data_IF_772052505330
#
_entry.id   IF_772052505330
#
_cell.length_a   1.000
_cell.length_b   1.000
_cell.length_c   1.000
_cell.angle_alpha   90.00
_cell.angle_beta   90.00
_cell.angle_gamma   90.00
#
_symmetry.space_group_name_H-M   'P 1'
#
loop_
_entity.id
_entity.type
_entity.pdbx_description
1 polymer ?
#
# COMPACT_ATOMS: atom_id res chain seq x y z
N UNK A 1 1.07 5.22 0.89
CA UNK A 1 2.04 5.79 -0.03
C UNK A 1 2.74 5.67 0.08
N UNK A 2 3.99 5.22 -1.00
CA UNK A 2 4.83 4.25 -0.52
C UNK A 2 5.38 2.89 -0.72
N UNK A 3 3.70 2.33 -0.88
CA UNK A 3 3.02 0.98 -1.06
C UNK A 3 3.94 0.33 -1.90
N UNK A 4 4.67 0.90 -3.31
CA UNK A 4 5.57 0.09 -3.67
C UNK A 4 7.11 -0.19 -3.03
N UNK A 5 7.46 0.28 -2.41
CA UNK A 5 8.88 0.56 -1.43
C UNK A 5 8.48 -0.54 -0.06
N UNK A 6 7.52 -0.26 0.66
CA UNK A 6 6.78 -1.27 1.41
C UNK A 6 6.66 -2.86 0.90
N UNK A 7 6.28 -2.83 -0.03
CA UNK A 7 6.08 -3.91 -1.01
C UNK A 7 7.76 -4.41 -1.11
N UNK A 8 8.32 -3.85 -1.59
CA UNK A 8 10.20 -4.20 -1.96
C UNK A 8 10.39 -4.79 -0.64
N UNK A 9 10.42 -4.22 0.27
CA UNK A 9 11.34 -4.29 1.50
C UNK A 9 10.97 -5.60 2.11
N UNK A 10 9.78 -5.83 2.70
CA UNK A 10 9.41 -7.18 2.88
C UNK A 10 9.60 -8.26 2.07
N UNK A 11 9.07 -8.67 0.49
CA UNK A 11 10.09 -9.26 -0.73
C UNK A 11 11.18 -9.17 -0.91
N UNK A 12 12.06 -8.43 -0.45
CA UNK A 12 13.24 -8.55 -0.69
C UNK A 12 13.96 -9.39 0.52
N UNK A 13 12.95 -9.36 1.82
CA UNK A 13 13.48 -10.32 2.94
C UNK A 13 12.93 -11.86 2.54
N UNK A 14 11.99 -12.15 1.34
CA UNK A 14 11.86 -13.14 1.26
C UNK A 14 10.18 -13.37 1.59
N UNK A 15 9.30 -12.42 2.03
CA UNK A 15 7.66 -12.59 2.71
C UNK A 15 7.36 -12.63 1.07
N UNK A 16 5.64 -12.93 1.30
CA UNK A 16 5.41 -13.07 -0.14
C UNK A 16 4.50 -11.48 0.00
N UNK A 17 4.44 -10.68 -0.96
CA UNK A 17 3.84 -9.56 -1.00
C UNK A 17 3.01 -8.88 -2.47
N UNK A 18 1.82 -8.38 -1.92
CA UNK A 18 1.70 -7.61 -3.00
C UNK A 18 1.29 -6.18 -3.42
N UNK A 19 1.13 -5.57 -4.44
CA UNK A 19 0.95 -4.36 -4.48
C UNK A 19 -0.56 -4.36 -5.02
N UNK A 20 -1.19 -3.60 -6.00
CA UNK A 20 -2.56 -3.11 -6.33
C UNK A 20 -3.09 -4.62 -6.82
N UNK A 21 -2.43 -5.47 -7.32
CA UNK A 21 -2.82 -6.57 -7.86
C UNK A 21 -2.38 -7.95 -6.80
N UNK A 22 -3.44 -8.89 -6.82
CA UNK A 22 -3.58 -10.29 -5.78
C UNK A 22 -3.86 -10.88 -6.74
N UNK A 23 -3.45 -12.49 -5.80
CA UNK A 23 -3.87 -13.08 -7.19
C UNK A 23 -4.78 -14.49 -6.67
N UNK A 24 -5.48 -14.65 -6.97
CA UNK A 24 -6.61 -15.91 -7.17
C UNK A 24 -6.68 -17.11 -8.08
N UNK A 25 -6.36 -18.25 -7.83
CA UNK A 25 -6.42 -19.23 -8.29
C UNK A 25 -5.26 -19.14 -9.79
N UNK A 26 -4.00 -18.87 -9.20
CA UNK A 26 -3.06 -18.74 -10.54
C UNK A 26 -3.39 -17.28 -11.41
N UNK A 27 -4.76 -16.84 -11.57
CA UNK A 27 -4.85 -15.64 -11.88
C UNK A 27 -4.49 -14.45 -11.20
N UNK A 28 -3.90 -13.45 -11.99
CA UNK A 28 -3.70 -11.66 -11.79
C UNK A 28 -5.12 -10.92 -11.95
N UNK A 29 -5.50 -10.74 -10.16
CA UNK A 29 -6.81 -9.54 -10.39
C UNK A 29 -6.21 -8.60 -9.25
N UNK A 30 -7.00 -7.28 -9.66
CA UNK A 30 -7.09 -6.34 -8.90
C UNK A 30 -7.34 -6.85 -7.15
N UNK A 31 -7.19 -6.07 -6.36
CA UNK A 31 -6.96 -6.47 -4.87
C UNK A 31 -8.23 -5.98 -4.56
N UNK A 32 -8.73 -4.78 -5.19
CA UNK A 32 -9.88 -4.16 -4.95
C UNK A 32 -11.05 -4.49 -5.16
N UNK A 33 -11.12 -6.11 -6.15
CA UNK A 33 -11.88 -6.83 -6.97
C UNK A 33 -12.32 -7.98 -6.06
N UNK A 34 -11.12 -8.60 -5.40
CA UNK A 34 -11.10 -9.63 -4.57
C UNK A 34 -11.68 -9.16 -3.28
N UNK A 35 -11.42 -8.25 -3.05
CA UNK A 35 -11.93 -7.67 -1.44
C UNK A 35 -13.50 -7.49 -1.74
N UNK A 36 -13.56 -6.99 -3.06
CA UNK A 36 -15.54 -6.34 -2.71
C UNK A 36 -16.27 -7.90 -2.89
N UNK A 37 -15.59 -8.72 -3.60
CA UNK A 37 -16.02 -10.00 -4.49
C UNK A 37 -16.41 -11.14 -2.64
N UNK A 38 -15.17 -10.82 -1.75
CA UNK A 38 -15.09 -11.34 -0.48
C UNK A 38 -16.04 -10.83 0.14
N UNK A 39 -16.47 -9.17 0.73
CA UNK A 39 -17.43 -8.75 1.01
C UNK A 39 -19.20 -9.16 0.99
N UNK A 40 -19.09 -9.08 -0.61
CA UNK A 40 -20.27 -9.19 -1.64
C UNK A 40 -21.10 -10.90 -1.23
N UNK A 41 -19.60 -11.66 -0.43
CA UNK A 41 -20.07 -13.09 -0.05
C UNK A 41 -20.23 -13.35 1.70
N UNK A 42 -19.79 -12.27 2.56
CA UNK A 42 -19.91 -12.14 3.83
C UNK A 42 -19.16 -12.23 4.53
N UNK A 43 -17.73 -12.33 3.51
CA UNK A 43 -16.44 -13.24 4.17
C UNK A 43 -15.50 -11.92 4.29
N UNK A 44 -14.56 -12.27 5.14
CA UNK A 44 -13.25 -11.37 5.62
C UNK A 44 -12.83 -10.77 4.20
N UNK A 45 -12.81 -9.41 3.99
CA UNK A 45 -12.23 -9.05 3.03
C UNK A 45 -11.27 -8.81 2.55
N UNK A 46 -9.77 -9.54 2.80
CA UNK A 46 -8.99 -9.88 2.29
C UNK A 46 -9.23 -11.80 1.96
N UNK A 47 -10.29 -12.63 2.05
CA UNK A 47 -10.43 -13.89 1.76
C UNK A 47 -10.01 -14.47 0.74
N UNK A 48 -10.61 -14.01 -0.32
CA UNK A 48 -10.47 -14.44 -1.83
C UNK A 48 -9.35 -13.34 -2.29
N UNK A 49 -8.23 -12.91 -1.65
CA UNK A 49 -7.05 -11.67 -2.24
C UNK A 49 -5.95 -12.78 -2.41
N UNK A 50 -5.88 -13.96 -1.74
CA UNK A 50 -4.86 -15.18 -2.49
C UNK A 50 -4.13 -15.26 -0.26
N UNK A 51 -4.50 -16.17 -0.38
CA UNK A 51 -3.76 -16.73 1.36
C UNK A 51 -2.52 -16.95 1.42
N UNK A 52 -2.00 -16.69 0.26
CA UNK A 52 -0.19 -16.92 -0.11
C UNK A 52 0.56 -15.90 0.46
N UNK A 53 0.31 -14.31 0.44
CA UNK A 53 0.79 -13.12 0.27
C UNK A 53 0.21 -13.08 2.43
N UNK A 54 1.93 -12.51 2.94
CA UNK A 54 2.18 -12.24 4.49
C UNK A 54 2.00 -10.95 4.67
N UNK A 55 1.91 -9.76 3.28
CA UNK A 55 2.05 -8.21 2.83
C UNK A 55 0.77 -7.73 2.00
N UNK A 56 -0.02 -7.20 1.93
CA UNK A 56 -0.85 -6.10 1.30
C UNK A 56 -0.58 -4.87 1.52
N UNK A 57 0.39 -4.41 0.12
CA UNK A 57 1.11 -2.75 0.51
C UNK A 57 0.40 -2.04 -0.60
N UNK A 58 -0.64 -2.60 -0.87
CA UNK A 58 -1.58 -1.26 -1.63
C UNK A 58 -2.95 -2.56 -2.08
N UNK A 59 -4.13 -1.70 -1.92
CA UNK A 59 -5.37 -2.48 -2.33
C UNK A 59 -6.14 -1.83 -2.87
N UNK A 60 -6.45 -0.80 -3.40
CA UNK A 60 -6.95 0.06 -4.18
C UNK A 60 -6.63 -0.69 -5.70
N UNK A 61 -8.16 -0.50 -6.62
CA UNK A 61 -7.40 -0.48 -7.67
C UNK A 61 -9.14 -0.68 -8.42
N UNK A 62 -9.20 -0.24 -10.04
CA UNK A 62 -10.55 0.00 -10.93
C UNK A 62 -11.35 -1.40 -10.52
N UNK A 63 -12.61 -0.95 -10.00
CA UNK A 63 -13.72 -2.21 -10.05
C UNK A 63 -14.95 -1.51 -10.83
N UNK A 64 -15.42 -2.02 -11.90
CA UNK A 64 -16.58 -1.58 -12.53
C UNK A 64 -16.68 0.01 -13.48
N UNK A 65 -15.24 0.03 -14.02
CA UNK A 65 -14.60 1.11 -14.36
C UNK A 65 -14.19 2.12 -13.56
N UNK A 66 -14.22 2.32 -12.28
CA UNK A 66 -14.14 3.59 -11.25
C UNK A 66 -12.89 2.64 -10.00
N UNK A 67 -12.14 3.69 -9.73
CA UNK A 67 -10.92 3.23 -8.69
C UNK A 67 -11.91 3.15 -7.82
N UNK A 68 -11.77 1.91 -7.28
CA UNK A 68 -11.90 1.97 -5.47
C UNK A 68 -10.92 1.92 -4.47
N UNK A 69 -11.25 2.03 -3.42
CA UNK A 69 -10.32 2.44 -2.38
C UNK A 69 -10.51 1.10 -0.98
N UNK A 70 -11.19 0.36 -0.81
CA UNK A 70 -11.02 -0.37 -0.01
C UNK A 70 -10.57 -0.01 1.24
N UNK A 71 -9.10 0.58 1.55
CA UNK A 71 -8.55 0.42 2.61
C UNK A 71 -9.37 2.03 3.30
N UNK A 72 -10.09 2.24 2.59
CA UNK A 72 -10.87 4.05 3.36
C UNK A 72 -12.22 3.57 3.07
N UNK A 73 -12.81 2.40 2.56
CA UNK A 73 -14.03 2.19 2.38
C UNK A 73 -14.62 1.37 3.66
N UNK A 74 -13.58 0.36 3.31
CA UNK A 74 -13.88 -1.70 4.53
C UNK A 74 -12.85 -1.25 5.50
N UNK A 75 -12.08 0.41 5.94
CA UNK A 75 -11.00 -0.01 7.21
C UNK A 75 -11.75 -0.75 8.06
N UNK A 76 -12.77 -0.37 9.02
CA UNK A 76 -13.79 -0.86 9.85
C UNK A 76 -13.32 -2.62 10.07
N UNK A 77 -14.06 -2.81 8.86
CA UNK A 77 -14.16 -4.57 8.27
C UNK A 77 -12.93 -5.10 8.51
N UNK A 78 -12.02 -4.69 7.74
CA UNK A 78 -10.92 -4.57 7.76
C UNK A 78 -9.80 -4.87 9.14
N UNK A 79 -9.99 -3.89 9.74
CA UNK A 79 -9.21 -3.82 11.29
C UNK A 79 -9.96 -5.23 11.99
N UNK A 80 -11.56 -5.14 12.08
CA UNK A 80 -12.24 -5.92 12.93
C UNK A 80 -11.97 -7.37 12.19
N UNK A 81 -11.91 -7.89 10.74
CA UNK A 81 -11.70 -8.68 10.00
C UNK A 81 -10.02 -10.32 10.80
N UNK A 82 -8.89 -8.83 10.95
CA UNK A 82 -7.21 -9.43 10.74
C UNK A 82 -6.87 -8.46 12.10
N UNK A 83 -7.59 -8.88 13.54
CA UNK A 83 -6.97 -8.28 14.69
C UNK A 83 -5.78 -8.63 15.05
N UNK A 84 -5.09 -9.66 14.06
CA UNK A 84 -3.49 -10.10 14.39
C UNK A 84 -2.68 -9.05 13.27
N UNK A 85 -3.18 -8.79 12.67
CA UNK A 85 -2.50 -7.80 11.31
C UNK A 85 -1.65 -6.84 11.79
N UNK A 86 -0.55 -6.46 11.66
CA UNK A 86 -0.13 -5.40 11.48
C UNK A 86 -0.24 -4.18 10.29
N UNK A 87 -0.86 -2.97 10.58
CA UNK A 87 -1.42 -2.45 10.08
C UNK A 87 -0.36 -0.95 9.81
N UNK A 88 0.00 -0.60 8.74
CA UNK A 88 0.98 0.40 8.16
C UNK A 88 0.15 1.56 7.45
N UNK A 89 0.45 2.70 8.33
CA UNK A 89 0.49 4.29 7.85
C UNK A 89 1.67 4.83 7.29
N UNK A 90 1.76 5.22 6.07
CA UNK A 90 2.87 5.48 5.78
C UNK A 90 2.66 7.02 5.38
N UNK A 91 3.64 7.72 5.97
CA UNK A 91 3.63 9.56 5.70
C UNK A 91 4.21 9.65 5.07
N UNK A 92 4.48 11.18 4.26
CA UNK A 92 5.02 11.91 3.67
C UNK A 92 4.94 13.08 4.03
N UNK A 93 5.76 14.34 3.33
CA UNK A 93 4.85 15.91 3.22
C UNK A 93 3.78 15.73 2.64
N UNK A 94 2.66 16.48 3.47
CA UNK A 94 1.10 16.37 2.63
C UNK A 94 1.07 17.07 1.54
N UNK A 95 1.92 18.40 1.31
CA UNK A 95 2.15 19.08 0.30
C UNK A 95 2.84 17.95 -1.52
N UNK A 96 3.71 17.39 -0.81
CA UNK A 96 4.42 16.44 -1.50
C UNK A 96 3.54 15.36 -2.00
N UNK A 97 2.38 14.93 -1.37
CA UNK A 97 2.24 13.91 -1.67
C UNK A 97 0.84 14.66 -2.28
N UNK A 98 0.16 15.65 -2.58
CA UNK A 98 -0.58 16.04 -2.90
C UNK A 98 -0.22 16.38 -4.51
N UNK A 99 0.84 17.12 -4.79
CA UNK A 99 1.60 17.21 -5.90
C UNK A 99 1.89 15.64 -6.48
N UNK A 100 2.61 14.85 -5.93
CA UNK A 100 2.56 13.37 -6.28
C UNK A 100 1.54 12.79 -6.89
N UNK A 101 -0.12 13.23 -6.25
CA UNK A 101 -1.02 12.53 -6.86
C UNK A 101 -2.20 13.34 -8.21
N UNK A 102 -1.78 14.69 -8.34
CA UNK A 102 -1.86 15.89 -8.97
C UNK A 102 -0.78 15.36 -10.40
N UNK A 103 0.20 14.70 -10.18
CA UNK A 103 1.05 14.38 -11.38
C UNK A 103 1.15 12.58 -11.73
N UNK A 104 0.62 12.26 -10.61
CA UNK A 104 0.76 10.52 -11.51
C UNK A 104 -0.39 10.02 -11.86
N UNK A 105 -0.45 9.84 -13.46
CA UNK A 105 -1.43 9.27 -14.23
C UNK A 105 -1.96 8.15 -13.65
N UNK A 106 -3.59 8.30 -13.39
CA UNK A 106 -4.22 6.67 -13.16
C UNK A 106 -3.72 5.71 -14.00
N UNK A 107 -3.74 5.62 -15.22
CA UNK A 107 -3.56 4.44 -16.17
C UNK A 107 -5.50 4.03 -16.41
N UNK A 108 -6.46 4.70 -15.74
CA UNK A 108 -7.97 4.50 -15.69
C UNK A 108 -8.46 5.25 -16.78
N UNK A 109 -7.53 6.21 -17.51
CA UNK A 109 -8.51 7.16 -18.19
C UNK A 109 -8.34 6.68 -19.90
N UNK A 110 -9.37 6.99 -20.66
CA UNK A 110 -9.06 6.60 -22.04
C UNK A 110 -7.87 7.30 -22.45
N UNK A 111 -6.86 6.57 -23.84
CA UNK A 111 -5.88 7.03 -24.44
C UNK A 111 -5.94 8.52 -24.24
N UNK A 112 -7.05 9.35 -24.97
CA UNK A 112 -7.38 10.31 -24.82
C UNK A 112 -7.56 11.36 -23.66
N UNK A 113 -8.36 10.93 -22.87
CA UNK A 113 -8.45 11.40 -21.67
C UNK A 113 -6.97 11.21 -20.29
N UNK A 114 -5.99 11.95 -20.28
CA UNK A 114 -4.91 11.86 -19.11
C UNK A 114 -5.47 12.04 -17.85
N UNK A 115 -6.07 11.02 -17.38
CA UNK A 115 -6.79 11.21 -15.80
C UNK A 115 -5.70 10.97 -14.67
N UNK A 116 -5.52 11.51 -13.56
CA UNK A 116 -4.38 12.12 -12.19
C UNK A 116 -5.29 11.46 -10.92
N UNK A 117 -4.29 10.71 -10.59
CA UNK A 117 -4.81 10.35 -9.57
C UNK A 117 -5.93 10.89 -8.49
N UNK A 118 -5.20 12.57 -8.61
CA UNK A 118 -6.50 13.46 -7.64
C UNK A 118 -7.48 13.24 -8.76
N UNK A 119 -7.53 13.28 -9.75
CA UNK A 119 -9.21 13.45 -10.73
C UNK A 119 -9.97 12.09 -10.27
N UNK A 120 -9.33 10.84 -10.16
CA UNK A 120 -9.51 9.63 -10.00
C UNK A 120 -10.31 9.71 -8.30
N UNK A 121 -9.92 10.23 -7.35
CA UNK A 121 -9.90 10.01 -6.45
C UNK A 121 -11.21 11.17 -6.13
N UNK A 122 -11.48 11.97 -6.59
CA UNK A 122 -12.75 13.19 -6.55
C UNK A 122 -13.51 11.93 -7.50
N UNK A 123 -13.67 11.23 -8.36
CA UNK A 123 -14.74 10.54 -9.28
C UNK A 123 -15.10 9.31 -8.58
N UNK A 124 -14.04 9.15 -7.32
CA UNK A 124 -14.14 7.64 -6.49
C UNK A 124 -15.28 7.58 -5.63
N UNK A 125 -15.88 9.54 -5.23
CA UNK A 125 -16.76 9.33 -4.35
C UNK A 125 -16.23 9.04 -2.89
N UNK A 126 -15.20 8.71 -2.63
CA UNK A 126 -14.12 8.17 -1.29
C UNK A 126 -15.53 8.69 -0.40
N UNK A 127 -15.84 7.81 0.63
CA UNK A 127 -15.98 8.46 1.91
C UNK A 127 -14.89 9.32 2.96
N UNK A 128 -15.37 10.84 3.31
CA UNK A 128 -14.66 11.63 3.84
C UNK A 128 -13.82 11.91 2.72
N UNK A 129 -13.99 11.55 1.68
CA UNK A 129 -12.84 12.27 0.79
C UNK A 129 -12.91 13.56 -0.14
N UNK A 130 -12.13 14.39 -1.04
CA UNK A 130 -12.44 15.14 -1.39
C UNK A 130 -13.37 15.36 -2.90
N UNK A 131 -14.53 16.41 -2.54
CA UNK A 131 -15.50 16.69 -3.10
C UNK A 131 -15.22 17.81 -4.54
N UNK A 132 -14.45 18.38 -4.46
CA UNK A 132 -13.83 19.37 -5.20
C UNK A 132 -12.37 19.31 -5.52
N UNK A 133 -12.08 19.74 -6.53
CA UNK A 133 -10.44 19.92 -6.88
C UNK A 133 -9.53 20.52 -5.96
N UNK A 134 -9.92 21.29 -5.21
CA UNK A 134 -8.97 22.26 -4.09
C UNK A 134 -8.07 21.85 -3.14
N UNK A 135 -6.84 21.87 -3.44
CA UNK A 135 -5.75 21.55 -2.09
C UNK A 135 -6.09 21.56 -0.83
N UNK A 136 -6.84 22.20 -0.62
CA UNK A 136 -7.11 22.52 0.85
C UNK A 136 -8.44 20.83 1.23
N UNK A 137 -8.89 20.95 0.47
CA UNK A 137 -10.13 19.51 0.77
C UNK A 137 -9.59 17.86 0.50
N UNK A 138 -8.18 18.22 0.15
CA UNK A 138 -7.05 17.07 -0.07
C UNK A 138 -6.02 16.60 1.12
N UNK A 139 -6.00 17.66 1.45
CA UNK A 139 -5.01 18.18 3.20
C UNK A 139 -6.06 17.67 4.01
N UNK A 140 -7.32 18.19 4.09
CA UNK A 140 -8.14 17.81 4.86
C UNK A 140 -8.59 16.12 5.49
N UNK A 141 -9.03 16.00 4.03
CA UNK A 141 -8.84 14.18 4.04
C UNK A 141 -7.31 13.22 4.32
N UNK A 142 -6.59 13.88 3.76
CA UNK A 142 -5.27 13.35 4.64
C UNK A 142 -5.50 13.49 6.69
N UNK A 143 -5.82 14.30 6.45
CA UNK A 143 -5.78 14.68 8.02
C UNK A 143 -6.45 13.87 8.60
N UNK A 144 -7.87 13.96 8.55
CA UNK A 144 -8.72 12.74 8.86
C UNK A 144 -8.72 11.55 8.58
N UNK A 145 -7.80 11.15 7.53
CA UNK A 145 -8.04 9.72 7.26
C UNK A 145 -6.99 9.28 8.38
N UNK A 146 -5.72 9.85 8.40
CA UNK A 146 -4.69 9.34 9.01
C UNK A 146 -5.45 9.62 11.02
N UNK A 147 -6.27 10.75 11.38
CA UNK A 147 -7.13 10.55 12.72
C UNK A 147 -7.82 9.62 12.69
N UNK A 148 -8.72 8.89 11.79
CA UNK A 148 -9.58 7.75 11.68
C UNK A 148 -8.82 6.51 11.88
N UNK A 149 -7.51 6.22 11.46
CA UNK A 149 -6.63 5.33 11.30
C UNK A 149 -6.35 4.85 12.73
N UNK A 150 -6.10 6.09 13.13
CA UNK A 150 -5.21 6.37 14.60
C UNK A 150 -6.60 5.64 15.52
N UNK A 151 -7.92 6.16 15.35
CA UNK A 151 -8.91 5.71 16.11
C UNK A 151 -9.29 4.26 15.98
N UNK A 152 -8.91 3.83 15.28
CA UNK A 152 -9.76 2.34 15.06
C UNK A 152 -8.62 1.33 14.54
N UNK A 153 -7.45 1.50 14.71
CA UNK A 153 -6.60 0.25 14.87
C UNK A 153 -5.66 0.38 16.02
N UNK A 154 -5.82 -0.18 16.70
CA UNK A 154 -5.23 -0.81 18.19
C UNK A 154 -3.26 -0.24 18.17
N UNK A 155 -2.76 0.87 19.12
CA UNK A 155 -1.42 1.61 19.53
C UNK A 155 -0.57 0.04 18.67
N UNK A 156 -0.94 -1.17 19.53
CA UNK A 156 -0.05 -2.30 19.51
C UNK A 156 0.13 -2.95 17.77
N UNK A 157 -0.78 -2.42 17.02
CA UNK A 157 -0.99 -2.85 15.61
C UNK A 157 -0.34 -1.99 14.62
N UNK A 158 -0.40 -0.67 14.93
CA UNK A 158 -0.45 0.42 13.97
C UNK A 158 1.24 0.56 14.05
N UNK A 159 2.11 0.53 12.81
CA UNK A 159 2.83 1.09 12.48
C UNK A 159 3.27 2.32 11.76
N UNK A 160 3.57 3.29 12.06
CA UNK A 160 3.96 4.37 11.84
C UNK A 160 5.22 5.00 10.86
N UNK A 161 5.37 5.44 9.85
CA UNK A 161 6.55 5.64 9.30
C UNK A 161 6.47 6.44 8.07
N UNK A 162 7.77 7.78 8.11
CA UNK A 162 7.67 8.75 7.22
C UNK A 162 8.55 8.20 5.73
N UNK A 163 7.85 7.94 5.05
CA UNK A 163 8.96 7.32 4.08
C UNK A 163 10.13 8.12 3.66
N UNK A 164 9.90 9.84 3.68
CA UNK A 164 10.83 10.43 3.28
C UNK A 164 12.22 10.55 4.11
N UNK A 165 11.93 10.02 5.46
CA UNK A 165 12.81 10.03 6.63
C UNK A 165 14.10 9.10 6.15
N UNK A 166 15.46 9.61 5.99
CA UNK A 166 16.34 8.79 5.81
C UNK A 166 16.34 7.35 7.17
N UNK A 167 16.25 7.81 8.13
CA UNK A 167 16.49 6.99 9.16
C UNK A 167 14.89 5.38 8.73
N UNK A 168 14.25 5.70 8.12
CA UNK A 168 12.98 5.33 7.92
C UNK A 168 13.68 2.71 8.01
N UNK A 169 14.83 2.90 7.16
CA UNK A 169 14.94 1.70 6.27
C UNK A 169 15.88 1.04 8.01
N UNK A 170 16.65 1.96 9.13
CA UNK A 170 16.71 0.94 9.81
C UNK A 170 15.81 0.88 11.15
N UNK A 171 14.69 1.98 11.29
CA UNK A 171 13.41 1.92 11.91
C UNK A 171 12.62 0.40 11.41
N UNK A 172 12.41 0.30 10.17
CA UNK A 172 11.95 -0.99 9.11
C UNK A 172 12.93 -2.07 9.96
N UNK A 173 14.23 -1.82 9.72
CA UNK A 173 15.20 -3.32 9.99
C UNK A 173 15.38 -3.38 11.55
N UNK A 174 14.70 -3.06 12.51
CA UNK A 174 14.60 -2.68 13.68
C UNK A 174 13.33 -3.40 13.94
N UNK A 175 12.10 -3.11 13.59
CA UNK A 175 10.99 -3.48 13.91
C UNK A 175 10.54 -4.87 13.16
N UNK A 176 10.79 -5.29 12.33
CA UNK A 176 10.44 -6.43 11.63
C UNK A 176 11.18 -8.00 11.82
N UNK A 177 12.90 -7.19 12.49
CA UNK A 177 14.15 -8.20 12.40
C UNK A 177 14.24 -8.15 10.84
N UNK A 178 14.35 -7.41 9.99
CA UNK A 178 14.86 -7.56 8.46
C UNK A 178 15.81 -6.80 8.11
N UNK A 179 16.72 -7.40 6.93
CA UNK A 179 18.17 -6.61 6.58
C UNK A 179 17.41 -4.89 6.52
N UNK A 180 18.19 -3.82 6.86
CA UNK A 180 17.93 -3.00 6.83
C UNK A 180 18.18 -2.21 4.72
N UNK A 181 19.34 -3.29 3.93
CA UNK A 181 19.73 -3.35 2.79
C UNK A 181 18.24 -3.35 1.81
N UNK A 182 17.39 -4.17 2.59
CA UNK A 182 16.05 -4.17 1.39
C UNK A 182 15.34 -2.84 1.88
N UNK A 183 15.22 -2.20 2.56
CA UNK A 183 14.98 -0.75 2.22
C UNK A 183 15.05 0.15 1.32
N UNK A 184 14.73 0.74 0.22
CA UNK A 184 14.83 1.04 -0.99
C UNK A 184 13.64 2.10 -1.21
N UNK A 185 14.36 3.35 -2.61
CA UNK A 185 13.08 3.95 -3.25
C UNK A 185 12.36 3.42 -4.31
N UNK A 186 10.90 3.13 -4.20
CA UNK A 186 10.28 2.68 -5.26
C UNK A 186 9.37 3.53 -6.24
N UNK A 187 9.28 3.43 -7.35
CA UNK A 187 8.26 4.07 -7.92
C UNK A 187 8.09 5.51 -8.29
N UNK A 188 9.02 6.35 -8.27
CA UNK A 188 9.55 7.43 -8.07
C UNK A 188 9.55 8.21 -9.86
N UNK A 189 8.68 9.34 -9.41
CA UNK A 189 8.45 10.02 -10.59
C UNK A 189 10.07 11.05 -10.47
N UNK A 190 10.97 10.94 -11.69
CA UNK A 190 11.95 11.60 -11.21
C UNK A 190 11.85 13.07 -12.37
N UNK A 191 10.69 13.06 -13.18
CA UNK A 191 10.00 14.72 -13.73
C UNK A 191 10.39 15.35 -12.61
N UNK A 192 9.31 15.25 -11.28
CA UNK A 192 9.16 15.62 -10.04
C UNK A 192 10.30 15.64 -9.29
N UNK A 193 11.15 14.93 -9.06
CA UNK A 193 12.33 14.79 -7.88
C UNK A 193 13.63 14.39 -8.98
N UNK A 194 13.89 15.82 -9.49
CA UNK A 194 15.36 16.12 -10.02
C UNK A 194 16.83 15.74 -9.04
N UNK A 195 16.28 16.11 -7.76
CA UNK A 195 17.21 15.74 -7.08
C UNK A 195 17.73 13.94 -6.68
N UNK A 196 16.90 13.22 -7.28
CA UNK A 196 17.01 12.20 -6.87
C UNK A 196 17.96 10.99 -7.59
N UNK A 197 18.61 10.35 -7.27
CA UNK A 197 19.31 10.03 -8.65
C UNK A 197 18.38 8.27 -9.28
N UNK A 198 18.54 8.31 -10.46
CA UNK A 198 17.91 7.04 -11.07
C UNK A 198 18.30 5.59 -10.82
N UNK A 199 19.43 5.67 -10.89
CA UNK A 199 20.61 4.79 -9.90
C UNK A 199 19.72 4.12 -8.54
N UNK A 200 19.41 5.03 -7.74
CA UNK A 200 18.69 4.58 -6.42
C UNK A 200 17.36 3.97 -6.37
N UNK A 201 16.57 4.08 -7.80
CA UNK A 201 14.94 3.78 -7.63
C UNK A 201 15.35 2.27 -8.02
N UNK A 202 14.53 1.33 -6.98
CA UNK A 202 14.45 -0.36 -7.39
C UNK A 202 13.39 -0.66 -8.42
N UNK A 203 13.70 -1.40 -9.06
CA UNK A 203 12.39 -2.03 -9.67
C UNK A 203 11.89 -3.16 -8.92
N UNK A 204 10.62 -3.47 -8.97
CA UNK A 204 9.68 -3.79 -7.77
C UNK A 204 8.56 -4.56 -8.25
N UNK A 205 8.04 -5.97 -8.68
CA UNK A 205 7.18 -6.55 -9.02
C UNK A 205 5.88 -6.64 -8.92
N UNK A 206 5.04 -6.52 -9.08
CA UNK A 206 3.24 -6.54 -8.61
C UNK A 206 2.88 -6.94 -7.62
N UNK A 207 4.09 -8.47 -7.84
CA UNK A 207 3.51 -9.60 -7.11
C UNK A 207 5.22 -9.82 -6.97
N UNK A 208 5.08 -10.50 -5.66
CA UNK A 208 6.44 -10.51 -5.02
C UNK A 208 5.69 -12.46 -4.38
N UNK A 209 6.39 -13.39 -5.00
CA UNK A 209 6.65 -14.82 -4.43
C UNK A 209 7.55 -15.17 -3.24
N UNK A 210 6.99 -15.38 -1.95
CA UNK A 210 8.02 -15.53 -0.71
C UNK A 210 9.45 -16.87 -0.83
N UNK A 211 9.92 -16.83 -0.34
CA UNK A 211 11.35 -17.46 -0.40
C UNK A 211 10.72 -18.73 0.66
N UNK A 212 11.58 -19.64 0.96
CA UNK A 212 11.27 -20.54 1.92
C UNK A 212 12.03 -20.16 3.53
N UNK A 213 12.89 -19.17 3.05
CA UNK A 213 14.35 -18.05 4.08
C UNK A 213 13.98 -16.96 4.04
N UNK A 214 13.43 -16.27 5.05
CA UNK A 214 13.67 -14.95 5.74
C UNK A 214 14.77 -14.22 5.80
N UNK A 215 15.43 -13.60 5.41
CA UNK A 215 16.61 -12.46 5.53
C UNK A 215 15.97 -11.50 6.65
N UNK A 216 16.64 -12.00 7.80
CA UNK A 216 16.61 -10.93 8.99
C UNK A 216 17.59 -9.83 8.93
N UNK A 217 17.68 -9.29 10.26
CA UNK A 217 18.36 -8.36 10.43
C UNK A 217 20.42 -8.90 10.64
N UNK A 218 21.07 -8.05 9.60
CA UNK A 218 22.02 -8.06 9.39
C UNK A 218 22.44 -9.79 9.08
N UNK A 219 21.47 -9.91 7.91
CA UNK A 219 21.70 -10.92 6.87
C UNK A 219 21.43 -12.15 7.69
N UNK A 220 20.73 -12.24 9.06
CA UNK A 220 20.85 -13.75 9.25
C UNK A 220 19.41 -14.11 8.80
N UNK A 221 19.17 -15.09 8.39
CA UNK A 221 18.41 -16.11 7.93
C UNK A 221 17.74 -16.98 9.27
N UNK A 222 16.47 -17.48 8.37
CA UNK A 222 15.14 -17.91 9.51
C UNK A 222 13.98 -18.49 8.21
N UNK A 223 13.49 -19.71 8.89
CA UNK A 223 12.01 -20.50 8.08
C UNK A 223 11.26 -19.72 7.88
N UNK A 224 10.68 -19.05 7.17
CA UNK A 224 9.25 -18.63 6.65
C UNK A 224 8.67 -19.54 7.46
N UNK A 225 7.59 -19.25 8.30
CA UNK A 225 6.58 -19.76 9.16
C UNK A 225 5.30 -19.43 7.85
N UNK A 226 5.13 -19.83 7.35
CA UNK A 226 3.60 -19.79 6.91
C UNK A 226 2.43 -19.33 7.73
N UNK A 227 1.43 -18.48 8.31
CA UNK A 227 0.54 -18.49 8.76
C UNK A 227 -0.54 -19.82 8.69
N UNK A 228 -0.89 -20.10 9.62
CA UNK A 228 -2.19 -21.23 9.96
C UNK A 228 -3.07 -19.77 9.87
N UNK A 229 -3.88 -20.00 8.66
CA UNK A 229 -5.43 -19.22 8.75
C UNK A 229 -6.15 -20.43 8.80
#
# INVERSE_FOLDING_TARGET
MGSTSLQGFFGCAGYSATHWMCRRDSIKVHCAQCILNSVKEGLPPLQKCGQWADVFAEINGPVEGRLYFPQVELLEEIVRAYPNATFFLTFRSVDRWYHSITNFWSGLGAKSKKRTLRDEMVAANITGGPRDFRDRDFKDFFCKHVRRVREIVSRSNLVEIDIEDPATGRLMADMFDIDEGCWGRANVNFDLHPEIDRGQSVNVPHLILGKDMIRGKNGTMRERTLPKY
#
